data_IF_626759009863
#
_entry.id   IF_626759009863
#
_cell.length_a   1.000
_cell.length_b   1.000
_cell.length_c   1.000
_cell.angle_alpha   90.00
_cell.angle_beta   90.00
_cell.angle_gamma   90.00
#
_symmetry.space_group_name_H-M   'P 1'
#
loop_
_entity.id
_entity.type
_entity.pdbx_description
1 polymer ?
2 polymer ?
3 non-polymer ?
4 water ?
#
# COMPACT_ATOMS: atom_id res chain seq x y z
N UNK A 2 11.75 -12.41 -21.29
CA UNK A 2 11.61 -11.00 -20.80
C UNK A 2 10.19 -10.79 -20.25
N UNK A 3 10.09 -10.71 -18.92
CA UNK A 3 8.90 -10.17 -18.21
C UNK A 3 8.51 -8.88 -18.94
N UNK A 4 9.51 -8.03 -19.21
CA UNK A 4 9.37 -6.70 -19.84
C UNK A 4 8.52 -6.83 -21.12
N UNK A 5 8.85 -7.78 -22.00
CA UNK A 5 8.25 -7.90 -23.34
C UNK A 5 6.77 -8.25 -23.21
N UNK A 6 6.45 -9.21 -22.35
CA UNK A 6 5.06 -9.61 -22.00
C UNK A 6 4.28 -8.38 -21.49
N UNK A 7 4.87 -7.57 -20.62
CA UNK A 7 4.21 -6.37 -20.05
C UNK A 7 3.88 -5.37 -21.16
N UNK A 8 4.83 -5.13 -22.07
CA UNK A 8 4.64 -4.21 -23.20
C UNK A 8 3.48 -4.76 -24.05
N UNK A 9 3.45 -6.07 -24.29
CA UNK A 9 2.39 -6.69 -25.12
C UNK A 9 1.04 -6.51 -24.42
N UNK A 10 0.96 -6.77 -23.12
CA UNK A 10 -0.32 -6.68 -22.37
C UNK A 10 -0.81 -5.23 -22.38
N UNK A 11 0.09 -4.28 -22.14
CA UNK A 11 -0.24 -2.83 -22.20
C UNK A 11 -0.86 -2.46 -23.55
N UNK A 12 -0.21 -2.82 -24.66
CA UNK A 12 -0.69 -2.50 -26.02
C UNK A 12 -2.06 -3.15 -26.28
N UNK A 13 -2.17 -4.44 -26.03
CA UNK A 13 -3.44 -5.15 -26.34
C UNK A 13 -4.57 -4.57 -25.46
N UNK A 14 -4.32 -4.23 -24.19
CA UNK A 14 -5.34 -3.65 -23.28
C UNK A 14 -5.78 -2.28 -23.79
N UNK A 15 -4.82 -1.46 -24.17
CA UNK A 15 -5.10 -0.19 -24.88
C UNK A 15 -5.99 -0.44 -26.10
N UNK A 16 -5.61 -1.34 -27.00
CA UNK A 16 -6.32 -1.49 -28.29
C UNK A 16 -7.76 -1.97 -28.05
N UNK A 17 -7.95 -2.94 -27.15
CA UNK A 17 -9.28 -3.47 -26.79
C UNK A 17 -10.13 -2.35 -26.19
N UNK A 18 -9.58 -1.60 -25.24
CA UNK A 18 -10.28 -0.48 -24.57
C UNK A 18 -10.69 0.58 -25.61
N UNK A 19 -9.80 0.87 -26.55
CA UNK A 19 -10.06 1.85 -27.63
C UNK A 19 -11.24 1.38 -28.49
N UNK A 20 -11.47 0.07 -28.61
CA UNK A 20 -12.63 -0.51 -29.35
C UNK A 20 -13.86 -0.72 -28.44
N UNK A 21 -13.84 -0.25 -27.20
CA UNK A 21 -15.02 -0.33 -26.33
C UNK A 21 -15.17 -1.68 -25.66
N UNK A 22 -14.12 -2.49 -25.62
CA UNK A 22 -14.06 -3.75 -24.84
C UNK A 22 -13.27 -3.46 -23.55
N UNK A 23 -13.26 -4.38 -22.59
CA UNK A 23 -12.49 -4.23 -21.33
C UNK A 23 -11.72 -5.53 -21.04
N UNK A 24 -10.39 -5.48 -21.11
CA UNK A 24 -9.54 -6.63 -20.74
C UNK A 24 -8.71 -6.22 -19.53
N UNK A 25 -9.22 -6.50 -18.34
CA UNK A 25 -8.58 -6.16 -17.04
C UNK A 25 -7.62 -7.28 -16.64
N UNK A 26 -6.47 -6.93 -16.07
CA UNK A 26 -5.53 -7.91 -15.45
C UNK A 26 -6.13 -8.35 -14.11
N UNK A 27 -5.68 -9.47 -13.53
CA UNK A 27 -6.26 -9.99 -12.26
C UNK A 27 -6.09 -8.94 -11.14
N UNK A 28 -4.98 -8.19 -11.11
CA UNK A 28 -4.73 -7.24 -9.99
C UNK A 28 -5.36 -5.88 -10.29
N UNK A 29 -6.12 -5.71 -11.37
CA UNK A 29 -6.69 -4.39 -11.72
C UNK A 29 -7.60 -3.89 -10.60
N UNK A 30 -8.59 -4.68 -10.23
CA UNK A 30 -9.58 -4.31 -9.20
C UNK A 30 -8.89 -4.11 -7.84
N UNK A 31 -7.86 -4.88 -7.52
CA UNK A 31 -7.13 -4.71 -6.22
C UNK A 31 -6.48 -3.32 -6.21
N UNK A 32 -5.77 -3.00 -7.30
CA UNK A 32 -5.08 -1.69 -7.43
C UNK A 32 -6.08 -0.57 -7.21
N UNK A 33 -7.22 -0.65 -7.87
CA UNK A 33 -8.22 0.43 -7.85
C UNK A 33 -8.82 0.55 -6.44
N UNK A 34 -9.19 -0.57 -5.82
CA UNK A 34 -9.72 -0.57 -4.43
C UNK A 34 -8.69 0.06 -3.47
N UNK A 35 -7.41 -0.23 -3.67
CA UNK A 35 -6.33 0.27 -2.80
C UNK A 35 -6.19 1.79 -2.98
N UNK A 36 -6.19 2.27 -4.22
CA UNK A 36 -6.10 3.73 -4.47
C UNK A 36 -7.25 4.42 -3.74
N UNK A 37 -8.46 3.88 -3.87
CA UNK A 37 -9.67 4.49 -3.28
C UNK A 37 -9.64 4.40 -1.76
N UNK A 38 -9.22 3.26 -1.22
CA UNK A 38 -9.12 3.04 0.25
C UNK A 38 -8.08 4.00 0.86
N UNK A 39 -6.95 4.18 0.18
CA UNK A 39 -5.88 5.09 0.62
C UNK A 39 -6.34 6.53 0.62
N UNK A 40 -7.04 6.94 -0.43
CA UNK A 40 -7.64 8.30 -0.52
C UNK A 40 -8.60 8.52 0.65
N UNK A 41 -9.52 7.59 0.86
CA UNK A 41 -10.55 7.69 1.93
C UNK A 41 -9.87 7.73 3.31
N UNK A 42 -8.83 6.92 3.52
CA UNK A 42 -8.09 6.86 4.82
C UNK A 42 -7.51 8.25 5.14
N UNK A 43 -6.79 8.82 4.21
CA UNK A 43 -6.05 10.10 4.37
C UNK A 43 -7.03 11.23 4.67
N UNK A 44 -8.24 11.14 4.13
CA UNK A 44 -9.34 12.14 4.29
C UNK A 44 -10.07 11.91 5.61
N UNK A 45 -10.24 10.67 6.03
CA UNK A 45 -10.97 10.36 7.27
C UNK A 45 -10.08 10.53 8.49
N UNK A 46 -8.80 10.18 8.41
CA UNK A 46 -7.95 10.03 9.62
C UNK A 46 -6.76 10.99 9.57
N UNK A 47 -6.99 12.24 9.19
CA UNK A 47 -5.89 13.20 9.02
C UNK A 47 -5.04 13.25 10.30
N UNK A 48 -5.65 13.34 11.47
CA UNK A 48 -4.90 13.46 12.76
C UNK A 48 -4.05 12.19 12.99
N UNK A 49 -4.65 11.01 12.99
CA UNK A 49 -3.93 9.75 13.29
C UNK A 49 -2.85 9.50 12.22
N UNK A 50 -3.16 9.83 10.96
CA UNK A 50 -2.23 9.64 9.81
C UNK A 50 -0.99 10.54 9.96
N UNK A 51 -1.20 11.80 10.28
CA UNK A 51 -0.10 12.77 10.54
C UNK A 51 0.81 12.21 11.64
N UNK A 52 0.23 11.74 12.76
CA UNK A 52 1.00 11.16 13.90
C UNK A 52 1.82 9.96 13.42
N UNK A 53 1.24 9.14 12.53
CA UNK A 53 1.93 7.96 11.95
C UNK A 53 3.12 8.43 11.10
N UNK A 54 2.87 9.38 10.20
CA UNK A 54 3.85 9.87 9.18
C UNK A 54 4.96 10.67 9.88
N UNK A 55 4.68 11.28 11.03
CA UNK A 55 5.71 12.06 11.77
C UNK A 55 6.67 11.12 12.52
N UNK A 56 6.39 9.80 12.59
CA UNK A 56 7.24 8.83 13.34
C UNK A 56 8.49 8.43 12.52
N UNK A 57 8.60 8.84 11.26
CA UNK A 57 9.75 8.44 10.43
C UNK A 57 9.93 9.47 9.32
N UNK A 58 11.18 9.91 9.12
CA UNK A 58 11.65 10.73 7.97
C UNK A 58 12.79 9.99 7.28
N UNK A 59 12.64 9.65 5.99
CA UNK A 59 13.62 8.76 5.29
C UNK A 59 14.74 9.63 4.74
N UNK A 60 15.98 9.30 5.06
CA UNK A 60 17.17 9.94 4.45
C UNK A 60 17.96 8.85 3.73
N UNK A 61 18.93 9.22 2.87
CA UNK A 61 19.70 8.21 2.14
C UNK A 61 20.34 7.21 3.12
N UNK A 62 20.49 7.61 4.38
CA UNK A 62 21.15 6.83 5.44
C UNK A 62 20.25 5.79 6.08
N UNK A 63 18.93 5.89 5.92
CA UNK A 63 17.96 5.06 6.68
C UNK A 63 18.06 3.61 6.21
N UNK A 64 18.08 2.66 7.14
CA UNK A 64 17.95 1.21 6.84
C UNK A 64 16.48 0.79 6.97
N UNK A 65 16.16 -0.36 6.37
CA UNK A 65 14.85 -1.04 6.43
C UNK A 65 14.44 -1.27 7.89
N UNK A 66 15.37 -1.62 8.78
CA UNK A 66 15.07 -1.89 10.21
C UNK A 66 14.24 -0.74 10.81
N UNK A 67 14.62 0.52 10.54
CA UNK A 67 13.94 1.76 11.01
C UNK A 67 12.49 1.80 10.51
N UNK A 68 12.29 1.59 9.21
CA UNK A 68 10.95 1.52 8.59
C UNK A 68 10.16 0.41 9.29
N UNK A 69 10.76 -0.79 9.39
CA UNK A 69 10.14 -2.05 9.91
C UNK A 69 9.69 -1.85 11.36
N UNK A 70 10.49 -1.14 12.15
CA UNK A 70 10.22 -0.94 13.60
C UNK A 70 8.94 -0.11 13.74
N UNK A 71 8.76 0.90 12.88
CA UNK A 71 7.57 1.81 12.93
C UNK A 71 6.32 1.09 12.40
N UNK A 72 6.44 0.41 11.28
CA UNK A 72 5.38 -0.48 10.74
C UNK A 72 5.09 -1.63 11.72
N UNK A 73 6.08 -2.11 12.48
CA UNK A 73 5.86 -3.17 13.50
C UNK A 73 4.95 -2.64 14.62
N UNK A 74 5.05 -1.36 14.96
CA UNK A 74 4.14 -0.76 15.96
C UNK A 74 2.72 -0.78 15.40
N UNK A 75 2.56 -0.47 14.12
CA UNK A 75 1.23 -0.47 13.48
C UNK A 75 0.60 -1.86 13.60
N UNK A 76 1.37 -2.93 13.42
CA UNK A 76 0.87 -4.32 13.43
C UNK A 76 1.29 -5.10 14.69
N UNK A 77 1.60 -4.45 15.80
CA UNK A 77 2.28 -5.21 16.89
C UNK A 77 1.35 -6.29 17.47
N UNK A 78 0.07 -5.98 17.69
CA UNK A 78 -0.91 -6.96 18.23
C UNK A 78 -1.81 -7.49 17.10
N UNK A 79 -1.33 -7.47 15.87
CA UNK A 79 -1.95 -8.19 14.75
C UNK A 79 -2.35 -7.29 13.60
N UNK A 80 -3.06 -7.90 12.66
CA UNK A 80 -3.34 -7.32 11.33
C UNK A 80 -4.86 -7.20 11.19
N UNK A 81 -5.33 -6.12 10.58
CA UNK A 81 -6.70 -5.99 10.02
C UNK A 81 -6.55 -5.22 8.73
N UNK A 82 -7.61 -5.17 7.92
CA UNK A 82 -7.53 -4.48 6.62
C UNK A 82 -7.27 -2.98 6.82
N UNK A 83 -7.87 -2.38 7.82
CA UNK A 83 -7.67 -0.94 8.10
C UNK A 83 -6.20 -0.66 8.27
N UNK A 84 -5.50 -1.50 9.03
CA UNK A 84 -4.04 -1.32 9.27
C UNK A 84 -3.25 -1.53 7.99
N UNK A 85 -3.70 -2.44 7.13
CA UNK A 85 -3.03 -2.65 5.83
C UNK A 85 -3.16 -1.36 5.01
N UNK A 86 -4.34 -0.75 4.99
CA UNK A 86 -4.54 0.52 4.24
C UNK A 86 -3.63 1.59 4.89
N UNK A 87 -3.52 1.60 6.21
CA UNK A 87 -2.70 2.61 6.91
C UNK A 87 -1.25 2.46 6.44
N UNK A 88 -0.77 1.21 6.32
CA UNK A 88 0.62 0.84 5.89
C UNK A 88 0.89 1.37 4.47
N UNK A 89 -0.03 1.15 3.54
CA UNK A 89 0.09 1.73 2.18
C UNK A 89 0.17 3.26 2.22
N UNK A 90 -0.77 3.89 2.91
CA UNK A 90 -0.85 5.37 3.00
C UNK A 90 0.42 5.90 3.63
N UNK A 91 0.94 5.20 4.64
CA UNK A 91 2.21 5.57 5.33
C UNK A 91 3.36 5.53 4.32
N UNK A 92 3.49 4.45 3.55
CA UNK A 92 4.52 4.38 2.50
C UNK A 92 4.39 5.54 1.52
N UNK A 93 3.17 5.77 1.02
CA UNK A 93 2.83 6.93 0.17
C UNK A 93 3.36 8.25 0.73
N UNK A 94 3.04 8.56 1.98
CA UNK A 94 3.46 9.79 2.69
C UNK A 94 4.99 9.87 2.75
N UNK A 95 5.70 8.77 3.05
CA UNK A 95 7.19 8.77 3.08
C UNK A 95 7.75 9.10 1.69
N UNK A 96 7.17 8.54 0.63
CA UNK A 96 7.60 8.83 -0.76
C UNK A 96 7.39 10.31 -1.07
N UNK A 97 6.23 10.87 -0.75
CA UNK A 97 5.90 12.30 -0.98
C UNK A 97 6.93 13.18 -0.23
N UNK A 98 7.24 12.88 1.03
CA UNK A 98 8.24 13.62 1.84
C UNK A 98 9.57 13.59 1.07
N UNK A 99 9.96 12.39 0.62
CA UNK A 99 11.24 12.16 -0.10
C UNK A 99 11.33 13.11 -1.30
N UNK A 100 10.29 13.15 -2.13
CA UNK A 100 10.24 13.96 -3.36
C UNK A 100 10.09 15.45 -3.00
N UNK A 101 9.44 15.82 -1.89
CA UNK A 101 9.32 17.25 -1.49
C UNK A 101 10.72 17.78 -1.19
N UNK A 102 11.59 16.93 -0.64
CA UNK A 102 13.00 17.22 -0.25
C UNK A 102 13.95 16.85 -1.40
N UNK A 103 13.45 16.70 -2.62
CA UNK A 103 14.31 16.48 -3.82
C UNK A 103 15.13 15.19 -3.67
N UNK A 104 14.71 14.23 -2.82
CA UNK A 104 15.37 12.91 -2.62
C UNK A 104 14.57 11.82 -3.38
N UNK A 105 14.15 12.08 -4.62
CA UNK A 105 13.37 11.15 -5.51
C UNK A 105 13.98 9.74 -5.53
N UNK A 106 15.29 9.67 -5.36
CA UNK A 106 16.07 8.40 -5.35
C UNK A 106 15.50 7.43 -4.30
N UNK A 107 14.93 7.93 -3.20
CA UNK A 107 14.46 7.10 -2.06
C UNK A 107 13.17 6.36 -2.43
N UNK A 108 12.45 6.80 -3.44
CA UNK A 108 11.10 6.20 -3.73
C UNK A 108 11.27 4.70 -3.99
N UNK A 109 12.25 4.31 -4.80
CA UNK A 109 12.53 2.90 -5.19
C UNK A 109 12.73 2.07 -3.95
N UNK A 110 13.52 2.60 -3.04
CA UNK A 110 13.91 1.89 -1.81
C UNK A 110 12.68 1.66 -0.92
N UNK A 111 11.86 2.70 -0.73
CA UNK A 111 10.60 2.62 0.07
C UNK A 111 9.70 1.56 -0.56
N UNK A 112 9.54 1.57 -1.89
CA UNK A 112 8.79 0.54 -2.63
C UNK A 112 9.34 -0.86 -2.30
N UNK A 113 10.66 -1.09 -2.29
CA UNK A 113 11.22 -2.43 -2.00
C UNK A 113 10.93 -2.79 -0.54
N UNK A 114 11.12 -1.85 0.38
CA UNK A 114 10.79 -2.07 1.81
C UNK A 114 9.31 -2.47 1.97
N UNK A 115 8.41 -1.80 1.29
CA UNK A 115 6.96 -2.10 1.45
C UNK A 115 6.67 -3.52 0.91
N UNK A 116 7.21 -3.86 -0.26
CA UNK A 116 7.08 -5.20 -0.89
C UNK A 116 7.65 -6.28 0.03
N UNK A 117 8.80 -6.06 0.65
CA UNK A 117 9.38 -7.03 1.61
C UNK A 117 8.43 -7.21 2.80
N UNK A 118 7.99 -6.11 3.41
CA UNK A 118 7.16 -6.13 4.63
C UNK A 118 5.83 -6.89 4.32
N UNK A 119 5.23 -6.59 3.18
CA UNK A 119 4.07 -7.36 2.67
C UNK A 119 4.41 -8.85 2.64
N UNK A 120 5.54 -9.20 2.01
CA UNK A 120 5.83 -10.61 1.68
C UNK A 120 6.04 -11.39 2.97
N UNK A 121 6.77 -10.80 3.92
CA UNK A 121 7.18 -11.45 5.17
C UNK A 121 6.03 -11.42 6.18
N UNK A 122 5.36 -10.27 6.33
CA UNK A 122 4.48 -10.03 7.49
C UNK A 122 3.00 -10.06 7.13
N UNK A 123 2.58 -9.58 5.97
CA UNK A 123 1.14 -9.32 5.77
C UNK A 123 0.54 -10.40 4.86
N UNK A 124 1.24 -10.86 3.82
CA UNK A 124 0.71 -11.86 2.84
C UNK A 124 0.20 -13.11 3.55
N UNK A 125 0.89 -13.68 4.55
CA UNK A 125 0.36 -14.85 5.25
C UNK A 125 -0.99 -14.59 5.93
N UNK A 126 -1.16 -13.45 6.63
CA UNK A 126 -2.47 -13.03 7.18
C UNK A 126 -3.50 -12.91 6.03
N UNK A 127 -3.14 -12.26 4.94
CA UNK A 127 -4.11 -11.97 3.84
C UNK A 127 -4.66 -13.31 3.29
N UNK A 128 -3.77 -14.26 3.03
CA UNK A 128 -4.12 -15.62 2.51
C UNK A 128 -4.99 -16.40 3.49
N UNK A 129 -4.93 -16.13 4.80
CA UNK A 129 -5.85 -16.75 5.78
C UNK A 129 -7.10 -15.89 6.03
N UNK A 130 -7.23 -14.72 5.41
CA UNK A 130 -8.35 -13.82 5.77
C UNK A 130 -9.11 -13.43 4.51
N UNK A 131 -9.09 -14.29 3.50
CA UNK A 131 -10.00 -14.19 2.34
C UNK A 131 -9.34 -13.66 1.09
N UNK A 132 -8.03 -13.39 1.12
CA UNK A 132 -7.25 -12.91 -0.04
C UNK A 132 -7.54 -11.45 -0.40
N UNK A 133 -6.86 -10.92 -1.39
CA UNK A 133 -7.10 -9.53 -1.85
C UNK A 133 -8.53 -9.40 -2.40
N UNK A 134 -9.16 -10.49 -2.81
CA UNK A 134 -10.57 -10.49 -3.27
C UNK A 134 -11.49 -10.00 -2.15
N UNK A 135 -11.20 -10.38 -0.91
CA UNK A 135 -12.01 -9.97 0.27
C UNK A 135 -11.81 -8.46 0.46
N UNK A 136 -10.57 -8.00 0.34
CA UNK A 136 -10.27 -6.54 0.39
C UNK A 136 -11.12 -5.81 -0.67
N UNK A 137 -11.13 -6.30 -1.89
CA UNK A 137 -11.87 -5.62 -2.99
C UNK A 137 -13.35 -5.57 -2.60
N UNK A 138 -13.88 -6.68 -2.12
CA UNK A 138 -15.30 -6.73 -1.72
C UNK A 138 -15.54 -5.77 -0.53
N UNK A 139 -14.59 -5.62 0.39
CA UNK A 139 -14.80 -4.77 1.59
C UNK A 139 -14.69 -3.29 1.23
N UNK A 140 -13.74 -2.90 0.37
CA UNK A 140 -13.29 -1.50 0.13
C UNK A 140 -13.50 -1.01 -1.32
N UNK A 141 -13.64 -1.91 -2.30
CA UNK A 141 -13.67 -1.54 -3.73
C UNK A 141 -15.05 -1.06 -4.19
N UNK B 1 -8.10 -7.32 16.44
CA UNK B 1 -6.99 -6.88 17.43
C UNK B 1 -7.46 -5.98 18.31
N UNK B 2 -6.70 -5.72 19.49
CA UNK B 2 -7.08 -4.69 20.43
C UNK B 2 -7.14 -3.38 19.59
N UNK B 3 -8.35 -2.54 19.71
CA UNK B 3 -8.54 -1.30 18.98
C UNK B 3 -7.56 -0.26 19.55
N UNK B 4 -6.53 0.27 18.67
CA UNK B 4 -5.56 1.28 19.13
C UNK B 4 -5.63 2.51 18.20
N UNK B 5 -6.28 2.39 16.90
CA UNK B 5 -6.33 3.48 15.98
C UNK B 5 -7.77 3.63 15.63
N UNK B 6 -8.14 4.92 15.06
CA UNK B 6 -9.56 5.13 14.73
C UNK B 6 -10.03 4.08 13.68
N UNK B 7 -9.06 3.70 12.64
CA UNK B 7 -9.47 2.75 11.59
C UNK B 7 -9.69 1.34 12.12
N UNK B 8 -9.25 0.94 13.47
CA UNK B 8 -9.50 -0.42 13.90
C UNK B 8 -11.00 -0.66 14.09
N UNK B 9 -11.80 0.49 14.53
CA UNK B 9 -13.26 0.42 14.78
C UNK B 9 -13.98 -0.06 13.54
N UNK B 10 -13.61 0.31 12.20
CA UNK B 10 -14.35 -0.21 11.03
C UNK B 10 -14.10 -1.73 10.86
N UNK B 11 -13.10 -2.42 11.70
CA UNK B 11 -12.87 -3.85 11.47
C UNK B 11 -13.51 -4.66 12.59
N UNK B 12 -13.62 -6.09 12.47
X LIG C 1 -7.51 -7.69 15.22
X LIG C 1 -8.61 -7.95 14.21
X LIG C 1 -8.22 -8.46 12.87
X LIG C 1 -9.28 -8.69 11.82
X LIG C 1 -10.73 -8.48 12.20
X LIG C 1 -11.13 -7.93 13.56
X LIG C 1 -10.06 -7.70 14.59
X LIG C 1 -11.79 -8.57 11.14
X LIG C 1 -12.67 -7.84 11.31
X LIG C 1 -11.82 -9.18 9.85
X LIG C 1 -13.03 -8.87 9.04
X LIG C 1 -13.08 -7.48 8.34
X LIG C 1 -11.78 -6.98 8.45
X LIG C 1 -11.14 -5.70 8.57
X LIG C 1 -9.97 -5.97 8.73
X LIG C 1 -11.62 -4.24 8.51
#
# INVERSE_FOLDING_TARGET
MSQSNRELVVDFLSYKLSQKGYSWSQFMAAVKQALREAGDEFELRYRRAFSDLTSQLHITPGTAYQSFEQVVNELFRDGVNWGRIVAFFSFGGALCVESVDKEMQVLVSRIAAWMATYLNDHLEPWIQENGGWDTFVELYG
CPARYGWDYECX
JFF C1 C9 C10 C11 C12 C13 C14 C15 O5 N4 C16 C17 N5 C18 O6 C19
#
